data_IF_198834068242
#
_entry.id   IF_198834068242
#
_cell.length_a   1.000
_cell.length_b   1.000
_cell.length_c   1.000
_cell.angle_alpha   90.00
_cell.angle_beta   90.00
_cell.angle_gamma   90.00
#
_symmetry.space_group_name_H-M   'P 1'
#
loop_
_entity.id
_entity.type
_entity.pdbx_description
1 polymer ?
#
# COMPACT_ATOMS: atom_id res chain seq x y z
N UNK A 1 -24.88 -1.58 -2.78
CA UNK A 1 -24.28 -1.75 -3.65
C UNK A 1 -23.38 -3.32 -3.60
N UNK A 2 -23.70 -4.34 -4.79
CA UNK A 2 -22.82 -5.14 -5.12
C UNK A 2 -21.15 -5.05 -4.88
N UNK A 3 -20.87 -6.04 -4.23
CA UNK A 3 -19.05 -5.35 -4.09
C UNK A 3 -18.34 -6.37 -5.35
N UNK A 4 -17.81 -5.94 -6.49
CA UNK A 4 -17.45 -6.93 -7.29
C UNK A 4 -15.58 -7.17 -7.15
N UNK A 5 -15.21 -8.48 -7.10
CA UNK A 5 -14.11 -8.57 -7.23
C UNK A 5 -13.54 -8.78 -8.63
N UNK A 6 -12.69 -7.46 -8.89
CA UNK A 6 -11.96 -7.60 -10.57
C UNK A 6 -10.95 -8.76 -10.76
N UNK A 7 -10.31 -9.17 -9.49
CA UNK A 7 -9.51 -10.58 -9.86
C UNK A 7 -9.98 -11.88 -9.75
N UNK A 8 -11.31 -11.41 -9.86
CA UNK A 8 -12.15 -13.22 -9.80
C UNK A 8 -12.35 -12.97 -11.48
N UNK A 9 -12.09 -14.52 -12.04
CA UNK A 9 -12.55 -14.77 -12.97
C UNK A 9 -13.76 -15.10 -13.86
N UNK A 10 -14.20 -14.06 -13.79
CA UNK A 10 -15.82 -13.91 -14.33
C UNK A 10 -16.46 -11.99 -13.41
N UNK A 11 -15.75 -11.45 -12.89
CA UNK A 11 -15.94 -9.92 -11.93
C UNK A 11 -17.08 -10.36 -11.46
N UNK A 12 -17.33 -11.49 -10.13
CA UNK A 12 -18.22 -12.04 -9.25
C UNK A 12 -18.13 -11.26 -8.25
N UNK A 13 -19.23 -10.94 -7.67
CA UNK A 13 -19.26 -10.31 -6.34
C UNK A 13 -18.70 -11.84 -5.63
N UNK A 14 -18.51 -10.87 -4.35
CA UNK A 14 -17.97 -11.11 -2.82
C UNK A 14 -18.61 -12.03 -2.68
N UNK A 15 -19.64 -12.46 -2.53
CA UNK A 15 -20.70 -13.01 -2.04
C UNK A 15 -20.78 -14.59 -3.17
N UNK A 16 -20.69 -14.55 -4.44
CA UNK A 16 -20.56 -15.32 -5.08
C UNK A 16 -19.53 -16.03 -5.39
N UNK A 17 -18.19 -15.53 -4.81
CA UNK A 17 -16.82 -15.82 -5.07
C UNK A 17 -16.33 -16.71 -3.55
N UNK A 18 -15.98 -18.05 -4.36
CA UNK A 18 -15.27 -19.15 -2.80
C UNK A 18 -13.90 -18.67 -2.63
N UNK A 19 -13.37 -17.99 -3.51
CA UNK A 19 -12.08 -17.82 -3.61
C UNK A 19 -11.87 -16.60 -2.04
N UNK A 20 -10.91 -17.21 -1.69
CA UNK A 20 -10.06 -16.66 0.15
C UNK A 20 -10.15 -15.46 -0.64
N UNK A 21 -10.87 -14.33 -0.75
CA UNK A 21 -10.63 -12.73 -1.13
C UNK A 21 -10.66 -11.91 -0.18
N UNK A 22 -9.57 -11.09 0.25
CA UNK A 22 -10.39 -9.94 1.66
C UNK A 22 -10.87 -8.59 0.78
N UNK A 23 -11.31 -8.51 1.17
CA UNK A 23 -12.19 -6.72 0.24
C UNK A 23 -11.58 -5.89 1.49
N UNK A 24 -11.21 -4.58 0.88
CA UNK A 24 -11.06 -3.63 1.91
C UNK A 24 -11.83 -2.21 0.60
N UNK A 25 -12.58 -1.67 1.24
CA UNK A 25 -13.24 -0.82 0.78
C UNK A 25 -14.03 0.44 1.00
N UNK A 26 -14.21 1.43 0.43
CA UNK A 26 -15.11 2.27 0.92
C UNK A 26 -14.70 2.61 2.59
N UNK A 27 -15.40 3.18 3.37
CA UNK A 27 -15.16 3.79 4.94
C UNK A 27 -13.84 2.74 5.18
N UNK A 28 -14.19 1.41 5.56
CA UNK A 28 -12.83 0.88 5.85
C UNK A 28 -11.78 0.75 6.16
N UNK A 29 -11.34 0.75 4.15
CA UNK A 29 -10.16 1.32 3.38
C UNK A 29 -10.16 2.50 3.78
N UNK A 30 -10.54 4.01 3.77
CA UNK A 30 -10.49 5.09 4.63
C UNK A 30 -9.27 4.98 5.80
N UNK A 31 -10.21 4.52 6.45
CA UNK A 31 -9.88 4.64 8.42
C UNK A 31 -8.29 3.63 8.21
N UNK A 32 -8.21 2.78 7.22
CA UNK A 32 -7.28 1.90 7.37
C UNK A 32 -5.94 2.50 6.60
N UNK A 33 -6.10 3.53 5.67
CA UNK A 33 -5.08 4.27 4.82
C UNK A 33 -4.08 4.18 5.68
N UNK A 34 -2.87 3.24 5.24
CA UNK A 34 -1.32 3.76 6.04
C UNK A 34 -0.53 4.89 4.76
N UNK A 35 0.61 5.30 5.55
CA UNK A 35 1.87 5.94 4.64
C UNK A 35 1.83 5.01 3.36
N UNK A 36 2.18 3.42 3.91
CA UNK A 36 2.57 2.40 2.33
C UNK A 36 1.21 1.15 2.30
N UNK A 37 1.34 0.52 1.26
CA UNK A 37 0.70 -0.11 0.76
C UNK A 37 0.91 -1.38 2.22
N UNK A 38 2.28 -1.75 2.68
CA UNK A 38 1.71 -2.65 3.56
C UNK A 38 1.43 -1.90 4.82
N UNK A 39 1.23 -0.83 5.40
CA UNK A 39 1.06 -0.32 6.43
C UNK A 39 -0.61 -0.25 6.72
N UNK A 40 -1.10 -0.37 5.31
CA UNK A 40 -2.26 -0.11 4.72
C UNK A 40 -3.19 -1.36 5.11
N UNK A 41 -2.45 -2.46 5.28
CA UNK A 41 -3.08 -3.96 5.12
C UNK A 41 -2.71 -4.65 6.30
N UNK A 42 -1.86 -3.57 6.80
CA UNK A 42 -1.30 -4.72 8.55
C UNK A 42 -2.33 -5.29 9.04
N UNK A 43 -3.51 -4.35 9.03
CA UNK A 43 -4.50 -4.66 10.37
C UNK A 43 -5.31 -6.25 9.27
N UNK A 44 -5.25 -6.36 8.59
CA UNK A 44 -5.57 -7.47 7.79
C UNK A 44 -5.36 -8.67 8.27
N UNK A 45 -6.07 -9.95 8.23
CA UNK A 45 -5.73 -11.37 8.96
C UNK A 45 -4.88 -11.94 8.04
N UNK A 46 -3.69 -12.22 8.81
CA UNK A 46 -2.42 -12.96 8.23
C UNK A 46 -2.01 -12.32 7.09
N UNK A 47 -1.84 -11.14 6.83
CA UNK A 47 -0.86 -9.98 6.79
C UNK A 47 -0.67 -8.87 7.60
N UNK A 48 1.02 -8.80 7.33
CA UNK A 48 1.95 -7.73 8.20
C UNK A 48 2.51 -6.58 7.19
N UNK A 49 3.19 -6.05 7.40
CA UNK A 49 4.09 -5.34 6.67
C UNK A 49 5.61 -5.19 7.24
N UNK A 50 6.26 -5.16 5.82
CA UNK A 50 7.85 -5.29 6.16
C UNK A 50 8.13 -3.79 6.04
N UNK A 51 8.58 -2.76 6.88
CA UNK A 51 8.69 -1.64 6.88
C UNK A 51 10.81 -1.50 6.94
N UNK A 52 10.97 -0.57 6.06
CA UNK A 52 12.31 0.22 5.73
C UNK A 52 12.48 1.79 6.40
N UNK A 53 11.45 2.00 7.04
CA UNK A 53 11.18 3.92 7.22
C UNK A 53 10.27 4.30 6.91
N UNK A 54 9.80 5.62 7.13
CA UNK A 54 8.40 6.09 6.90
C UNK A 54 7.43 5.90 5.07
N UNK A 55 8.50 5.63 4.70
CA UNK A 55 8.06 5.67 3.07
C UNK A 55 7.79 3.99 2.26
N UNK A 56 8.95 3.47 3.30
CA UNK A 56 8.57 1.82 2.88
C UNK A 56 8.19 1.03 3.44
N UNK A 57 7.18 0.22 3.01
CA UNK A 57 6.50 -0.58 3.46
C UNK A 57 5.70 -1.48 2.52
N UNK A 58 6.04 -2.68 2.47
CA UNK A 58 5.81 -3.79 1.75
C UNK A 58 4.58 -4.71 2.42
N UNK A 59 3.93 -5.15 1.76
CA UNK A 59 3.09 -6.16 2.23
C UNK A 59 3.17 -7.55 2.30
N UNK A 60 3.46 -8.38 3.73
CA UNK A 60 3.45 -9.55 3.76
C UNK A 60 2.79 -10.68 4.84
N UNK A 61 2.52 -11.31 3.36
CA UNK A 61 1.28 -12.28 3.55
C UNK A 61 1.96 -13.52 3.72
N UNK A 62 0.75 -13.90 5.06
CA UNK A 62 1.62 -15.57 5.61
C UNK A 62 3.59 -15.37 5.93
N UNK A 63 4.12 -15.10 6.18
CA UNK A 63 5.13 -14.43 6.38
C UNK A 63 6.10 -14.41 4.88
N UNK A 64 5.45 -14.19 3.61
CA UNK A 64 6.01 -14.36 2.23
C UNK A 64 5.66 -12.55 2.04
N UNK A 65 7.06 -12.04 1.53
CA UNK A 65 6.97 -10.80 1.07
C UNK A 65 7.50 -10.87 -0.60
N UNK A 66 7.93 -9.64 -0.81
CA UNK A 66 8.80 -8.80 -2.35
C UNK A 66 8.16 -10.08 -3.35
N UNK A 67 9.14 -10.76 -4.09
CA UNK A 67 8.75 -11.28 -5.39
C UNK A 67 7.87 -12.69 -5.06
N UNK A 68 7.84 -12.99 -3.96
CA UNK A 68 6.65 -14.06 -3.38
C UNK A 68 5.31 -13.68 -3.06
N UNK A 69 5.21 -11.93 -3.50
CA UNK A 69 3.95 -11.55 -3.21
C UNK A 69 3.39 -10.15 -4.33
N UNK A 70 2.81 -11.11 -5.22
CA UNK A 70 2.37 -10.08 -6.40
C UNK A 70 1.47 -8.84 -6.51
N UNK A 71 2.04 -7.93 -6.45
CA UNK A 71 1.06 -6.32 -6.58
C UNK A 71 0.67 -6.38 -8.12
N UNK A 72 -0.66 -5.98 -8.10
CA UNK A 72 -1.49 -5.30 -9.36
C UNK A 72 -2.15 -4.57 -9.01
N UNK A 73 -1.74 -3.27 -9.98
CA UNK A 73 -2.73 -2.13 -10.22
C UNK A 73 -3.82 -2.38 -11.49
N UNK A 74 -5.15 -2.60 -10.94
CA UNK A 74 -6.71 -2.98 -12.17
C UNK A 74 -6.28 -4.27 -12.41
N UNK A 75 -5.58 -5.56 -12.04
CA UNK A 75 -5.15 -6.62 -12.67
C UNK A 75 -4.12 -6.47 -13.16
N UNK A 76 -3.20 -5.78 -13.61
CA UNK A 76 -1.96 -5.70 -14.22
C UNK A 76 -1.08 -5.94 -13.55
N UNK A 77 -0.23 -6.81 -13.64
CA UNK A 77 1.37 -6.71 -12.97
C UNK A 77 1.86 -5.39 -12.64
N UNK A 78 2.04 -5.37 -11.78
CA UNK A 78 3.12 -3.89 -11.38
C UNK A 78 4.67 -4.03 -11.13
N UNK A 79 5.54 -3.39 -12.25
CA UNK A 79 6.79 -3.41 -12.58
C UNK A 79 7.21 -2.72 -11.71
N UNK A 80 7.94 -3.50 -10.50
CA UNK A 80 8.45 -2.26 -9.66
C UNK A 80 9.71 -2.66 -9.15
N UNK A 81 10.48 -1.98 -8.46
CA UNK A 81 12.06 -1.76 -8.13
C UNK A 81 11.55 -2.84 -6.41
N UNK A 82 10.52 -2.35 -6.07
CA UNK A 82 10.30 -2.84 -4.48
C UNK A 82 9.82 -4.63 -4.65
N UNK A 83 9.43 -5.02 -5.71
CA UNK A 83 9.33 -6.19 -6.06
C UNK A 83 10.60 -7.40 -5.85
N UNK A 84 11.99 -6.94 -6.28
CA UNK A 84 13.14 -6.88 -6.14
C UNK A 84 13.84 -6.87 -4.71
N UNK A 85 13.72 -5.64 -4.03
CA UNK A 85 14.43 -5.43 -3.46
C UNK A 85 13.24 -4.67 -2.44
N UNK A 86 13.59 -5.36 -0.80
CA UNK A 86 12.37 -5.01 -0.29
C UNK A 86 12.95 -3.41 0.51
N UNK A 87 13.68 -2.49 0.33
CA UNK A 87 14.09 -1.17 0.75
C UNK A 87 13.27 -0.18 -0.26
N UNK A 88 12.74 -0.47 -1.26
CA UNK A 88 12.53 0.22 -2.40
C UNK A 88 10.90 0.52 -1.66
N UNK A 89 10.14 1.85 -2.01
CA UNK A 89 9.07 1.77 -2.02
C UNK A 89 8.12 1.61 -3.22
N UNK A 90 6.92 0.99 -2.94
CA UNK A 90 6.01 0.52 -3.95
C UNK A 90 5.74 1.80 -4.74
N UNK A 91 5.45 1.79 -5.65
CA UNK A 91 5.00 2.99 -6.48
C UNK A 91 3.38 3.64 -6.73
N UNK A 92 2.48 2.55 -5.77
CA UNK A 92 1.45 2.20 -6.22
C UNK A 92 0.65 3.18 -4.80
N UNK A 93 0.23 4.21 -4.95
CA UNK A 93 -0.71 5.14 -3.58
C UNK A 93 -1.77 4.55 -2.97
N UNK A 94 -1.94 4.31 -1.91
CA UNK A 94 -3.20 3.66 -1.20
C UNK A 94 -4.24 4.93 -1.09
N UNK A 95 -3.79 6.11 -1.02
CA UNK A 95 -5.06 7.23 -0.58
C UNK A 95 -5.81 7.52 -1.99
N UNK A 96 -5.41 6.82 -3.21
CA UNK A 96 -6.19 6.67 -4.14
C UNK A 96 -6.57 5.59 -4.80
N UNK A 97 -6.33 4.25 -3.76
CA UNK A 97 -7.26 3.26 -3.88
C UNK A 97 -8.83 3.86 -3.94
N UNK A 98 -9.10 2.96 -4.32
CA UNK A 98 -10.97 2.80 -4.55
C UNK A 98 -11.06 1.70 -3.99
N UNK A 99 -10.24 0.50 -3.96
CA UNK A 99 -10.69 -0.46 -3.17
C UNK A 99 -9.19 -1.28 -3.33
N UNK A 100 -8.98 -2.57 -2.07
CA UNK A 100 -7.73 -3.17 -2.51
C UNK A 100 -8.41 -4.55 -2.16
N UNK A 101 -7.73 -5.62 -2.74
CA UNK A 101 -8.44 -6.91 -2.79
C UNK A 101 -6.89 -7.66 -3.00
N UNK A 102 -6.92 -8.96 -1.79
CA UNK A 102 -6.16 -9.45 -1.16
C UNK A 102 -6.32 -11.03 -1.05
N UNK A 103 -5.61 -11.97 -2.29
CA UNK A 103 -5.90 -12.74 -2.69
C UNK A 103 -5.23 -13.98 -1.99
N UNK A 104 -5.75 -14.63 -1.51
CA UNK A 104 -4.87 -16.23 -0.98
C UNK A 104 -5.04 -17.44 -1.04
N UNK A 105 -4.17 -18.17 -0.96
CA UNK A 105 -4.23 -19.76 -1.38
C UNK A 105 -4.25 -19.86 -2.75
N UNK A 106 -4.76 -21.53 -3.35
CA UNK A 106 -4.80 -21.82 -4.76
C UNK A 106 -5.14 -21.17 -5.71
N UNK A 107 -5.62 -19.83 -5.52
CA UNK A 107 -6.49 -18.51 -6.70
C UNK A 107 -5.53 -17.99 -6.81
N UNK A 108 -4.09 -17.86 -6.24
CA UNK A 108 -3.27 -17.14 -6.79
C UNK A 108 -2.02 -17.55 -7.46
N UNK A 109 -2.33 -18.70 -7.94
CA UNK A 109 -1.76 -19.80 -9.18
C UNK A 109 -1.82 -19.46 -10.22
N UNK A 110 -3.27 -18.36 -10.63
CA UNK A 110 -3.71 -18.21 -11.64
C UNK A 110 -2.66 -16.28 -11.76
N UNK A 111 -1.83 -15.88 -11.46
CA UNK A 111 -1.08 -15.27 -11.35
C UNK A 111 0.28 -15.26 -11.37
N UNK A 112 0.65 -16.44 -11.48
CA UNK A 112 2.41 -16.84 -11.55
C UNK A 112 3.27 -17.41 -10.34
N UNK A 113 4.27 -17.32 -11.05
CA UNK A 113 5.09 -18.16 -9.59
C UNK A 113 5.28 -16.98 -8.65
N UNK A 114 5.45 -15.62 -9.02
CA UNK A 114 5.30 -14.65 -8.06
C UNK A 114 4.34 -14.51 -6.83
N UNK A 115 3.34 -15.27 -7.46
CA UNK A 115 1.76 -15.37 -6.08
C UNK A 115 1.87 -16.42 -5.00
N UNK A 116 2.70 -16.81 -4.40
CA UNK A 116 3.02 -17.94 -3.78
C UNK A 116 2.85 -17.51 -2.18
N UNK A 117 2.49 -16.21 -1.99
CA UNK A 117 2.16 -15.54 -0.65
C UNK A 117 0.64 -15.03 -0.72
N UNK A 118 0.56 -14.54 -1.59
CA UNK A 118 -0.62 -14.17 -2.45
C UNK A 118 -0.85 -12.75 -3.34
N UNK A 119 -1.82 -12.55 -3.62
CA UNK A 119 -1.89 -11.26 -4.56
C UNK A 119 -2.45 -10.56 -3.66
N UNK A 120 -2.01 -8.75 -4.01
CA UNK A 120 -2.43 -7.48 -3.75
C UNK A 120 -2.75 -6.38 -5.08
N UNK A 121 -4.24 -6.85 -5.04
CA UNK A 121 -4.75 -6.01 -6.26
C UNK A 121 -5.19 -4.57 -6.11
N UNK A 122 -4.64 -3.68 -6.13
CA UNK A 122 -5.05 -1.97 -6.16
C UNK A 122 -5.68 -1.99 -7.44
N UNK A 123 -7.17 -0.87 -6.72
CA UNK A 123 -7.88 -0.88 -7.77
C UNK A 123 -8.28 0.64 -7.19
N UNK A 124 -7.96 1.52 -8.76
CA UNK A 124 -8.06 3.06 -8.44
C UNK A 124 -9.38 3.50 -9.75
N UNK A 125 -9.39 4.87 -10.01
CA UNK A 125 -10.68 5.35 -10.53
C UNK A 125 -9.85 5.81 -11.92
N UNK A 126 -8.43 5.72 -12.01
CA UNK A 126 -7.67 6.88 -13.21
C UNK A 126 -8.07 6.48 -14.43
N UNK A 127 -8.61 5.19 -14.73
CA UNK A 127 -9.84 4.56 -15.95
C UNK A 127 -10.54 5.02 -15.61
N UNK A 128 -11.34 5.62 -15.87
CA UNK A 128 -13.18 5.57 -15.39
C UNK A 128 -13.45 4.98 -16.03
N UNK A 129 -14.19 3.80 -15.26
CA UNK A 129 -14.96 2.72 -16.23
C UNK A 129 -16.35 3.32 -16.88
N UNK A 130 -17.20 4.27 -16.18
CA UNK A 130 -18.71 4.53 -16.08
C UNK A 130 -19.00 5.84 -16.39
N UNK A 131 -19.14 6.78 -17.42
CA UNK A 131 -19.57 7.78 -17.25
C UNK A 131 -20.26 8.77 -15.49
N UNK A 132 -19.46 9.83 -15.18
CA UNK A 132 -20.12 10.32 -13.75
C UNK A 132 -20.88 11.21 -14.04
N UNK A 133 -22.13 10.89 -13.16
CA UNK A 133 -23.22 12.92 -13.62
C UNK A 133 -22.32 13.96 -12.96
N UNK A 134 -21.74 14.71 -13.82
CA UNK A 134 -21.15 16.25 -13.18
C UNK A 134 -20.32 15.88 -12.74
N UNK A 135 -19.61 17.11 -12.01
CA UNK A 135 -18.30 17.03 -11.68
C UNK A 135 -17.83 16.47 -9.88
N UNK A 136 -17.29 15.69 -9.53
CA UNK A 136 -16.98 15.17 -8.07
C UNK A 136 -15.64 15.37 -8.17
N UNK A 137 -15.42 15.76 -6.81
CA UNK A 137 -13.90 15.82 -6.53
C UNK A 137 -13.91 15.43 -4.76
N UNK A 138 -12.85 15.20 -4.35
CA UNK A 138 -12.17 14.39 -2.44
C UNK A 138 -11.36 15.83 -2.27
N UNK A 139 -11.14 15.69 -1.68
CA UNK A 139 -9.31 16.86 -0.62
C UNK A 139 -9.48 16.50 0.69
N UNK A 140 -8.65 15.95 0.87
CA UNK A 140 -8.37 15.08 1.95
C UNK A 140 -6.90 15.53 3.05
N UNK A 141 -6.88 15.64 3.57
CA UNK A 141 -5.38 15.97 4.44
C UNK A 141 -5.86 14.99 5.90
N UNK A 142 -4.14 14.15 6.15
CA UNK A 142 -3.59 13.32 6.97
C UNK A 142 -2.52 13.87 7.58
N UNK A 143 -2.07 13.44 8.64
CA UNK A 143 -1.15 13.99 9.88
C UNK A 143 -0.79 12.82 10.85
N UNK A 144 0.45 12.43 10.31
CA UNK A 144 1.36 11.32 11.21
C UNK A 144 2.00 12.52 12.50
N UNK A 145 1.41 11.68 13.80
CA UNK A 145 2.69 12.28 14.64
C UNK A 145 4.32 11.67 14.96
N UNK A 146 4.15 10.22 14.94
CA UNK A 146 5.27 9.52 15.08
C UNK A 146 6.37 9.53 13.78
N UNK A 147 5.99 10.21 12.71
CA UNK A 147 7.00 10.50 11.45
C UNK A 147 6.91 11.76 11.11
N UNK A 148 5.90 13.20 11.73
CA UNK A 148 5.61 13.95 11.25
C UNK A 148 5.36 13.88 10.24
N UNK A 149 4.43 13.39 9.78
CA UNK A 149 4.18 13.14 7.95
C UNK A 149 2.78 13.50 7.98
N UNK A 150 3.13 14.27 6.74
CA UNK A 150 1.79 15.34 6.36
C UNK A 150 1.25 14.70 4.72
N UNK A 151 0.40 14.65 4.54
CA UNK A 151 -0.61 14.14 3.01
C UNK A 151 -1.38 14.64 2.87
N UNK A 152 -1.57 15.61 2.05
CA UNK A 152 -2.82 15.98 0.72
C UNK A 152 -3.18 14.83 -0.29
N UNK A 153 -4.64 14.95 -0.32
CA UNK A 153 -4.92 13.91 -1.32
C UNK A 153 -5.73 15.16 -1.93
N UNK A 154 -6.00 15.17 -3.46
CA UNK A 154 -6.91 15.66 -4.31
C UNK A 154 -7.00 14.74 -5.47
N UNK A 155 -8.62 14.76 -5.44
CA UNK A 155 -9.13 13.84 -6.55
C UNK A 155 -9.92 15.07 -7.81
N UNK A 156 -10.31 14.82 -8.44
CA UNK A 156 -11.63 15.52 -9.38
C UNK A 156 -11.39 14.41 -10.90
N UNK A 157 -13.28 14.11 -10.80
CA UNK A 157 -13.89 13.50 -12.03
C UNK A 157 -14.88 13.92 -12.79
N UNK A 158 -15.15 13.73 -13.66
CA UNK A 158 -16.67 13.86 -14.34
C UNK A 158 -16.56 13.46 -15.71
N UNK A 159 -17.62 13.47 -16.50
CA UNK A 159 -17.74 13.64 -17.79
C UNK A 159 -18.16 14.60 -18.23
N UNK A 160 -17.79 14.73 -19.83
CA UNK A 160 -18.81 16.01 -20.90
C UNK A 160 -19.59 14.96 -22.02
N UNK A 161 -20.45 14.89 -22.33
CA UNK A 161 -21.05 14.06 -23.24
C UNK A 161 -20.23 12.25 -22.61
N UNK A 162 -19.67 12.26 -24.06
CA UNK A 162 -19.45 10.92 -24.12
C UNK A 162 -18.07 10.70 -23.46
N UNK A 163 -17.46 11.50 -23.22
CA UNK A 163 -15.88 11.43 -22.30
C UNK A 163 -15.78 11.58 -21.08
N UNK A 164 -15.29 10.80 -20.41
CA UNK A 164 -15.25 10.66 -18.93
C UNK A 164 -13.72 11.24 -18.55
N UNK A 165 -13.23 11.87 -17.82
CA UNK A 165 -11.70 12.29 -16.97
C UNK A 165 -11.67 12.43 -15.77
N UNK A 166 -11.03 11.69 -15.55
CA UNK A 166 -9.85 12.31 -13.99
C UNK A 166 -8.41 12.90 -14.19
N UNK A 167 -8.57 13.44 -12.57
CA UNK A 167 -7.14 14.30 -12.45
C UNK A 167 -7.41 13.68 -10.81
N UNK A 168 -6.14 13.55 -10.58
CA UNK A 168 -5.53 13.14 -8.96
C UNK A 168 -4.37 13.39 -8.45
N UNK A 169 -3.86 14.19 -7.81
CA UNK A 169 -2.22 14.34 -6.92
C UNK A 169 -2.58 14.23 -5.68
N UNK A 170 -0.73 14.08 -5.24
CA UNK A 170 -0.64 13.33 -3.60
C UNK A 170 0.86 14.40 -3.56
N UNK A 171 0.64 14.52 -2.36
CA UNK A 171 1.80 15.58 -2.20
C UNK A 171 1.62 14.99 -0.69
N UNK A 172 3.25 14.58 -0.01
CA UNK A 172 3.42 13.60 0.70
C UNK A 172 4.95 14.38 1.45
N UNK A 173 4.57 14.54 2.76
CA UNK A 173 6.46 14.95 3.05
C UNK A 173 6.30 14.36 4.45
N UNK A 174 7.28 13.86 5.32
CA UNK A 174 7.86 13.32 6.13
C UNK A 174 9.28 13.34 6.72
N UNK A 175 9.10 13.64 8.15
CA UNK A 175 10.39 13.63 8.98
C UNK A 175 10.82 12.01 8.90
N UNK A 176 11.94 11.55 9.78
CA UNK A 176 12.32 10.43 10.35
C UNK A 176 11.56 10.01 11.61
N UNK A 177 11.29 8.81 11.58
CA UNK A 177 10.81 7.99 12.36
C UNK A 177 11.53 8.23 14.17
N UNK A 178 10.50 8.79 14.87
CA UNK A 178 11.09 9.24 15.98
C UNK A 178 10.80 7.31 17.13
N UNK A 179 11.88 7.11 17.31
CA UNK A 179 11.71 5.77 18.31
C UNK A 179 11.93 6.40 19.49
N UNK A 180 11.80 5.14 20.83
CA UNK A 180 12.12 5.65 22.20
C UNK A 180 13.60 4.93 22.14
N UNK A 181 14.60 5.65 22.41
CA UNK A 181 15.73 4.88 22.64
C UNK A 181 16.91 4.83 21.46
N UNK A 182 17.88 4.25 21.66
CA UNK A 182 18.66 4.01 20.32
C UNK A 182 18.35 2.62 19.32
N UNK A 183 18.75 2.99 17.83
CA UNK A 183 18.35 1.86 17.01
C UNK A 183 18.72 0.73 16.86
N UNK A 184 20.23 0.97 17.78
CA UNK A 184 20.88 -0.18 18.45
C UNK A 184 20.72 -0.59 19.68
N UNK A 185 21.12 -2.02 19.83
CA UNK A 185 21.52 -2.49 21.13
C UNK A 185 22.46 -1.79 21.78
N UNK A 186 22.61 -1.28 23.05
CA UNK A 186 23.76 -0.27 24.07
C UNK A 186 25.10 -1.40 23.91
N UNK A 187 24.72 -3.06 24.08
CA UNK A 187 25.95 -3.86 24.31
C UNK A 187 26.59 -3.83 23.65
N UNK A 188 26.20 -3.81 22.32
CA UNK A 188 26.54 -4.02 20.73
C UNK A 188 27.71 -2.66 20.54
N UNK A 189 27.19 -1.40 21.29
CA UNK A 189 28.36 -0.50 20.75
C UNK A 189 29.81 -0.20 21.72
N UNK A 190 29.62 -1.43 22.70
CA UNK A 190 30.82 -1.44 23.33
C UNK A 190 31.90 -2.25 22.55
N UNK A 191 31.60 -2.83 21.31
CA UNK A 191 32.20 -3.21 20.72
C UNK A 191 32.48 -2.80 19.21
N UNK A 192 32.09 -1.71 18.50
CA UNK A 192 32.24 -1.11 17.18
C UNK A 192 33.11 -0.21 17.37
N UNK A 193 33.43 -0.40 16.07
CA UNK A 193 34.28 0.93 15.91
C UNK A 193 34.73 2.17 16.22
N UNK A 194 35.11 2.88 16.33
CA UNK A 194 34.87 5.03 16.74
C UNK A 194 34.71 5.50 15.64
N UNK A 195 34.01 5.24 14.30
CA UNK A 195 33.31 5.70 13.29
C UNK A 195 32.25 5.63 12.97
N UNK A 196 31.88 4.11 13.81
CA UNK A 196 30.38 3.75 13.76
C UNK A 196 29.65 3.93 15.23
N UNK A 197 30.68 4.70 15.84
CA UNK A 197 29.95 5.49 17.16
C UNK A 197 29.81 6.91 17.03
N UNK A 198 30.56 7.43 16.16
CA UNK A 198 30.60 8.99 15.37
C UNK A 198 28.84 8.65 14.45
N UNK A 199 28.48 8.28 13.68
CA UNK A 199 27.37 7.96 13.10
C UNK A 199 26.37 7.87 13.90
N UNK A 200 26.29 6.83 14.57
CA UNK A 200 25.47 6.79 16.01
C UNK A 200 25.10 7.86 16.57
N UNK A 201 26.34 8.58 17.11
CA UNK A 201 25.89 9.76 17.95
C UNK A 201 25.27 10.62 17.07
N UNK A 202 25.43 10.70 15.79
CA UNK A 202 24.42 11.58 14.58
C UNK A 202 23.38 11.32 14.40
N UNK A 203 23.17 9.93 14.57
CA UNK A 203 21.75 9.42 14.15
C UNK A 203 20.91 9.15 15.49
N UNK A 204 20.94 10.30 16.56
CA UNK A 204 20.36 9.43 17.75
C UNK A 204 18.84 9.66 17.86
N UNK A 205 18.22 8.72 18.05
CA UNK A 205 16.76 8.69 17.61
C UNK A 205 16.02 9.03 16.39
N UNK A 206 16.86 9.09 15.50
CA UNK A 206 16.32 9.00 14.08
C UNK A 206 16.20 7.73 13.78
N UNK A 207 15.58 7.06 12.77
CA UNK A 207 15.77 6.01 12.13
C UNK A 207 14.39 5.63 10.69
#
# INVERSE_FOLDING_TARGET
LEEIVVTATLHRSRADTVLPVNLLAGEELREQIGATLGATLAEQVGVNSASFGPGVGAPVIRGQSANRVQILQGGIGNIDAAAVSPDHANSLEPALATRIEVIRGPATLLYGNGAIGGVVNVIDNRIPTRLTEGTKGMLESRHNSVSDQQVSVGLLEGSIGQVAWHVDGVYRESNDLEIAGFALNPVLLDSADPEAMEELAESRGVV
#
